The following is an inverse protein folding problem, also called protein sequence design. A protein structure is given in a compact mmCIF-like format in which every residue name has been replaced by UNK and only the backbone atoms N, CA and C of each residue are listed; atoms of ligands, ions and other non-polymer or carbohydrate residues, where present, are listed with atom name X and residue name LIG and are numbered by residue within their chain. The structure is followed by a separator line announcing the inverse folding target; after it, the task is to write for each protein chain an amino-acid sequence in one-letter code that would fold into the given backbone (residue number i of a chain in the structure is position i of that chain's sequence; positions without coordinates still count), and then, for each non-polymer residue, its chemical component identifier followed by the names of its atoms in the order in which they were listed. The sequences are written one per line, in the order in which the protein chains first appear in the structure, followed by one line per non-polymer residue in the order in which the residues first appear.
data_IF_822641293283
#
_entry.id   IF_822641293283
#
_cell.length_a   1.000
_cell.length_b   1.000
_cell.length_c   1.000
_cell.angle_alpha   90.00
_cell.angle_beta   90.00
_cell.angle_gamma   90.00
#
_symmetry.space_group_name_H-M   'P 1'
#
loop_
_entity.id
_entity.type
_entity.pdbx_description
1 polymer ?
#
# COMPACT_ATOMS: atom_id res chain seq x y z
N UNK A 1 133.91 104.17 22.46
CA UNK A 1 133.65 102.77 22.59
C UNK A 1 133.21 102.11 21.25
N UNK A 2 133.64 102.47 20.40
CA UNK A 2 132.89 102.10 18.81
C UNK A 2 132.96 100.93 18.82
N UNK A 3 132.84 99.49 19.58
CA UNK A 3 133.04 98.27 19.19
C UNK A 3 131.92 97.43 19.46
N UNK A 4 131.25 97.73 20.24
CA UNK A 4 130.27 97.17 20.53
C UNK A 4 128.96 96.80 19.67
N UNK A 5 128.42 98.21 19.03
CA UNK A 5 127.52 98.31 18.22
C UNK A 5 127.56 97.47 16.89
N UNK A 6 128.60 97.20 16.76
CA UNK A 6 129.49 96.08 15.71
C UNK A 6 128.66 94.94 16.00
N UNK A 7 129.50 94.38 16.90
CA UNK A 7 128.60 93.16 17.20
C UNK A 7 127.71 92.92 17.44
N UNK A 8 126.81 93.72 18.55
CA UNK A 8 124.91 93.45 17.74
C UNK A 8 124.41 93.68 16.65
N UNK A 9 124.86 94.10 15.58
CA UNK A 9 124.44 94.27 14.11
C UNK A 9 124.99 93.00 13.48
N UNK A 10 126.17 92.68 13.65
CA UNK A 10 126.21 91.26 13.18
C UNK A 10 125.70 90.06 13.77
N UNK A 11 125.21 89.98 14.85
CA UNK A 11 125.31 89.09 15.56
C UNK A 11 123.13 88.97 15.18
N UNK A 12 122.68 90.39 14.68
CA UNK A 12 121.29 90.48 14.41
C UNK A 12 121.06 89.77 12.45
N UNK A 13 122.13 90.07 11.92
CA UNK A 13 122.14 89.67 10.59
C UNK A 13 122.54 88.43 10.42
N UNK A 14 123.68 87.71 11.25
CA UNK A 14 123.42 86.09 11.51
C UNK A 14 122.00 85.37 11.45
N UNK A 15 121.35 85.87 12.69
CA UNK A 15 120.25 85.28 13.00
C UNK A 15 119.96 85.39 12.16
N UNK A 16 119.05 86.94 10.89
CA UNK A 16 118.25 86.42 10.09
C UNK A 16 118.89 85.96 8.38
N UNK A 17 120.04 85.49 8.43
CA UNK A 17 120.42 84.52 7.34
C UNK A 17 120.30 83.25 7.94
N UNK A 18 120.37 82.78 9.04
CA UNK A 18 119.79 81.22 9.69
C UNK A 18 118.54 81.27 9.63
N UNK A 19 117.70 82.02 9.84
CA UNK A 19 116.05 82.32 9.88
C UNK A 19 115.83 82.15 8.10
N UNK A 20 116.18 83.09 7.38
CA UNK A 20 116.16 82.96 5.67
C UNK A 20 116.83 81.91 5.29
N UNK A 21 117.24 80.92 5.48
CA UNK A 21 118.05 79.54 5.24
C UNK A 21 116.87 78.44 5.41
N UNK A 22 116.45 78.67 7.09
CA UNK A 22 115.50 77.74 7.66
C UNK A 22 114.04 78.00 6.50
N UNK A 23 113.89 79.27 6.44
CA UNK A 23 112.57 79.26 5.74
C UNK A 23 112.74 78.64 4.28
N UNK A 24 114.10 78.64 4.04
CA UNK A 24 114.30 78.25 2.10
C UNK A 24 114.55 76.72 2.53
N UNK A 25 114.98 76.01 3.39
CA UNK A 25 114.50 74.39 3.35
C UNK A 25 113.17 74.00 3.62
N UNK A 26 112.37 74.82 4.67
CA UNK A 26 111.17 74.70 4.63
C UNK A 26 109.54 74.59 3.47
N UNK A 27 110.25 75.80 2.72
CA UNK A 27 110.01 75.84 1.76
C UNK A 27 110.02 74.92 0.46
N UNK A 28 111.14 74.58 0.46
CA UNK A 28 111.39 73.08 -0.36
C UNK A 28 110.82 72.12 -0.01
N UNK A 29 110.88 71.68 1.18
CA UNK A 29 110.27 70.21 1.83
C UNK A 29 108.62 70.59 0.84
N UNK A 30 108.42 71.81 1.14
CA UNK A 30 106.92 71.80 1.19
C UNK A 30 106.54 71.98 -0.72
N UNK A 31 107.04 72.86 -0.98
CA UNK A 31 107.33 72.62 -3.06
C UNK A 31 107.16 70.42 -3.24
N UNK A 32 108.32 70.17 -2.69
CA UNK A 32 108.34 68.75 -2.51
C UNK A 32 107.25 67.79 -2.33
N UNK A 33 106.34 68.39 -1.18
CA UNK A 33 105.34 67.53 -0.71
C UNK A 33 104.38 67.59 -1.34
N UNK A 34 104.17 68.96 -2.11
CA UNK A 34 102.92 69.87 -2.82
C UNK A 34 102.87 68.96 -4.46
N UNK A 35 104.02 68.44 -4.72
CA UNK A 35 104.46 67.87 -5.82
C UNK A 35 104.47 66.28 -6.23
N UNK A 36 104.64 65.89 -4.38
CA UNK A 36 103.69 64.72 -4.54
C UNK A 36 102.99 64.13 -4.52
N UNK A 37 102.15 65.03 -3.82
CA UNK A 37 100.45 64.80 -3.69
C UNK A 37 100.10 65.34 -4.89
N UNK A 38 100.43 66.11 -5.56
CA UNK A 38 99.87 66.35 -6.95
C UNK A 38 99.99 65.57 -7.78
N UNK A 39 101.09 64.67 -7.36
CA UNK A 39 101.56 63.21 -8.96
C UNK A 39 100.51 62.52 -8.11
N UNK A 40 100.40 62.17 -6.98
CA UNK A 40 99.48 60.96 -6.13
C UNK A 40 98.22 61.45 -6.49
N UNK A 41 97.92 62.25 -6.76
CA UNK A 41 96.51 63.12 -7.23
C UNK A 41 96.18 62.77 -8.55
N UNK A 42 97.15 63.10 -9.61
CA UNK A 42 96.97 62.43 -11.41
C UNK A 42 96.73 61.36 -11.01
N UNK A 43 97.78 60.11 -10.45
CA UNK A 43 97.84 59.20 -10.80
C UNK A 43 96.68 58.67 -10.17
N UNK A 44 95.85 58.52 -9.54
CA UNK A 44 94.93 58.56 -8.63
C UNK A 44 93.46 59.06 -9.81
N UNK A 45 93.30 59.88 -10.41
CA UNK A 45 92.91 60.84 -11.33
C UNK A 45 92.66 59.41 -12.32
N UNK A 46 93.87 58.93 -12.85
CA UNK A 46 93.95 57.96 -13.76
C UNK A 46 93.15 56.90 -13.75
N UNK A 47 93.55 56.36 -12.62
CA UNK A 47 92.98 55.00 -11.88
C UNK A 47 91.55 54.75 -11.90
N UNK A 48 90.91 55.98 -11.73
CA UNK A 48 89.33 57.02 -11.59
C UNK A 48 88.95 56.95 -13.11
N UNK A 49 89.53 57.37 -14.44
CA UNK A 49 89.22 56.99 -15.59
C UNK A 49 89.31 55.91 -15.95
N UNK A 50 90.10 54.82 -15.68
CA UNK A 50 90.28 53.77 -16.32
C UNK A 50 89.04 52.88 -15.69
N UNK A 51 88.94 52.98 -14.26
CA UNK A 51 87.62 52.04 -13.75
C UNK A 51 86.20 52.81 -14.26
N UNK A 52 86.31 54.39 -14.76
CA UNK A 52 85.30 54.65 -15.64
C UNK A 52 85.34 54.00 -16.41
N UNK A 53 86.34 53.96 -17.67
CA UNK A 53 86.07 53.32 -18.99
C UNK A 53 85.79 51.64 -19.27
N UNK A 54 86.46 50.71 -17.82
CA UNK A 54 85.82 49.89 -17.90
C UNK A 54 84.20 49.62 -17.61
N UNK A 55 83.78 50.51 -16.61
CA UNK A 55 82.25 50.33 -16.43
C UNK A 55 81.26 51.17 -17.15
N UNK A 56 81.79 51.45 -18.02
CA UNK A 56 81.16 51.96 -19.42
C UNK A 56 81.30 51.30 -20.51
N UNK A 57 82.44 49.89 -20.50
CA UNK A 57 82.42 49.07 -21.77
C UNK A 57 81.42 47.95 -20.73
N UNK A 58 81.47 47.73 -19.40
CA UNK A 58 80.33 46.83 -19.12
C UNK A 58 78.96 47.07 -19.23
N UNK A 59 78.94 48.56 -18.78
CA UNK A 59 77.32 49.03 -19.63
C UNK A 59 76.84 49.16 -20.09
N UNK A 60 77.85 49.06 -21.62
CA UNK A 60 77.23 48.91 -22.73
C UNK A 60 76.91 47.20 -23.10
N UNK A 61 78.32 46.33 -22.51
CA UNK A 61 77.73 45.22 -22.63
C UNK A 61 76.28 44.69 -22.24
N UNK A 62 75.95 44.80 -20.93
CA UNK A 62 74.80 44.84 -20.59
C UNK A 62 73.52 45.37 -21.07
N UNK A 63 73.97 46.38 -22.19
CA UNK A 63 72.89 47.07 -22.76
C UNK A 63 72.45 46.56 -24.24
N UNK A 64 73.30 46.01 -24.42
CA UNK A 64 73.59 44.91 -26.00
C UNK A 64 72.82 43.77 -25.26
N UNK A 65 73.23 42.98 -24.42
CA UNK A 65 72.44 41.86 -24.18
C UNK A 65 70.83 42.00 -23.85
N UNK A 66 70.72 43.10 -22.95
CA UNK A 66 69.30 43.52 -22.74
C UNK A 66 68.58 43.88 -24.29
N UNK A 67 69.14 44.72 -25.13
CA UNK A 67 68.63 44.59 -26.72
C UNK A 67 68.55 43.59 -27.04
N UNK A 68 69.14 42.38 -26.71
CA UNK A 68 69.11 41.22 -27.70
C UNK A 68 67.99 40.47 -27.33
N UNK A 69 67.69 40.24 -25.92
CA UNK A 69 66.78 39.33 -25.11
C UNK A 69 65.24 40.40 -25.43
N UNK A 70 65.94 41.71 -25.05
CA UNK A 70 63.86 42.53 -25.50
C UNK A 70 63.90 41.53 -27.04
N UNK A 71 64.80 41.93 -27.79
CA UNK A 71 64.38 41.52 -29.38
C UNK A 71 63.80 39.92 -29.38
N UNK A 72 64.60 38.99 -28.34
CA UNK A 72 64.06 37.63 -28.09
C UNK A 72 62.89 37.77 -27.43
N UNK A 73 62.37 38.28 -26.35
CA UNK A 73 61.26 38.20 -25.73
C UNK A 73 59.93 38.52 -27.00
N UNK A 74 60.40 40.17 -27.58
CA UNK A 74 59.34 40.48 -28.68
C UNK A 74 59.18 39.17 -29.67
N UNK A 75 60.02 38.21 -30.26
CA UNK A 75 59.56 36.88 -30.79
C UNK A 75 58.82 36.15 -30.23
N UNK A 76 58.81 35.83 -28.91
CA UNK A 76 58.15 35.18 -28.54
C UNK A 76 56.78 35.51 -27.71
N UNK A 77 56.65 37.30 -27.81
CA UNK A 77 55.25 37.48 -27.44
C UNK A 77 54.29 37.33 -28.43
N UNK A 78 55.07 37.48 -29.58
CA UNK A 78 53.85 36.73 -31.12
C UNK A 78 53.17 35.80 -31.33
N UNK A 79 53.38 34.64 -30.13
CA UNK A 79 53.07 33.17 -30.35
C UNK A 79 52.13 33.23 -28.92
N UNK A 80 51.68 34.91 -27.80
CA UNK A 80 50.75 34.60 -26.81
C UNK A 80 49.61 34.45 -26.92
N UNK A 81 49.25 34.80 -27.95
CA UNK A 81 47.73 34.78 -28.75
C UNK A 81 47.53 33.18 -29.13
N UNK A 82 48.75 32.26 -29.09
CA UNK A 82 48.28 30.74 -29.56
C UNK A 82 47.96 29.93 -28.12
N UNK A 83 48.47 30.48 -26.96
CA UNK A 83 48.58 30.03 -25.75
C UNK A 83 47.12 30.73 -25.00
N UNK A 84 46.76 31.41 -25.32
CA UNK A 84 45.53 31.98 -24.79
C UNK A 84 44.22 31.39 -25.43
N UNK A 85 44.37 31.45 -27.10
CA UNK A 85 43.39 30.31 -28.12
C UNK A 85 43.62 28.82 -27.27
N UNK A 86 44.62 28.32 -27.13
CA UNK A 86 44.64 27.20 -26.55
C UNK A 86 44.20 26.71 -25.28
N UNK A 87 44.21 27.79 -24.53
CA UNK A 87 43.71 27.63 -22.83
C UNK A 87 42.17 28.47 -22.91
N UNK A 88 42.01 28.62 -23.95
CA UNK A 88 39.97 29.16 -24.59
C UNK A 88 39.70 27.61 -24.80
N UNK A 89 40.55 26.81 -25.75
CA UNK A 89 39.86 25.79 -26.41
C UNK A 89 39.69 24.33 -25.23
N UNK A 90 40.20 24.40 -24.67
CA UNK A 90 40.87 23.81 -23.29
C UNK A 90 39.44 23.87 -22.28
N UNK A 91 39.30 25.51 -21.92
CA UNK A 91 38.18 25.58 -21.32
C UNK A 91 37.06 25.16 -21.69
N UNK A 92 36.84 25.86 -23.13
CA UNK A 92 35.41 25.15 -23.80
C UNK A 92 35.26 23.89 -24.12
N UNK A 93 35.98 22.81 -24.25
CA UNK A 93 36.45 21.64 -24.36
C UNK A 93 35.23 20.91 -22.83
N UNK A 94 35.89 21.44 -21.69
CA UNK A 94 35.79 20.88 -20.68
C UNK A 94 34.63 21.77 -19.84
N UNK A 95 34.00 22.43 -20.35
CA UNK A 95 32.23 23.00 -20.63
C UNK A 95 31.70 22.23 -21.29
N UNK A 96 32.20 21.40 -22.18
CA UNK A 96 31.38 21.21 -23.58
C UNK A 96 31.15 19.67 -23.00
N UNK A 97 32.02 18.83 -22.50
CA UNK A 97 32.27 17.86 -21.60
C UNK A 97 31.58 17.41 -20.29
N UNK A 98 31.61 18.73 -19.76
CA UNK A 98 30.26 18.78 -18.50
C UNK A 98 29.08 18.78 -18.60
N UNK A 99 29.03 19.87 -19.41
CA UNK A 99 27.12 19.71 -20.05
C UNK A 99 26.68 18.58 -20.66
N UNK A 100 27.57 17.76 -21.55
CA UNK A 100 27.37 16.21 -21.89
C UNK A 100 27.00 15.36 -20.46
N UNK A 101 27.97 15.33 -19.62
CA UNK A 101 27.87 14.38 -18.61
C UNK A 101 26.49 14.95 -17.87
N UNK A 102 26.25 16.81 -17.48
CA UNK A 102 25.35 16.73 -16.53
C UNK A 102 24.00 16.39 -17.23
N UNK A 103 23.84 16.82 -18.66
CA UNK A 103 22.68 16.05 -19.75
C UNK A 103 22.62 14.58 -19.82
N UNK A 104 23.72 13.91 -19.66
CA UNK A 104 23.34 12.68 -19.18
C UNK A 104 22.99 12.03 -18.37
N UNK A 105 23.32 12.57 -16.81
CA UNK A 105 23.21 12.51 -15.64
C UNK A 105 21.49 12.52 -15.38
N UNK A 106 20.76 13.78 -15.78
CA UNK A 106 19.94 14.25 -15.65
C UNK A 106 19.02 13.26 -16.98
N UNK A 107 19.34 12.60 -17.85
CA UNK A 107 18.82 12.06 -18.83
C UNK A 107 18.26 10.75 -18.24
N UNK A 108 19.15 9.94 -17.57
CA UNK A 108 19.46 8.81 -16.27
C UNK A 108 18.25 9.13 -15.49
N UNK A 109 18.38 9.80 -14.80
CA UNK A 109 17.66 10.14 -13.66
C UNK A 109 15.88 10.16 -13.87
N UNK A 110 15.63 11.49 -15.16
CA UNK A 110 14.71 11.42 -15.82
C UNK A 110 14.07 9.85 -15.91
N UNK A 111 14.59 9.11 -16.73
CA UNK A 111 14.65 7.70 -16.98
C UNK A 111 13.57 6.51 -15.92
N UNK A 112 15.01 6.54 -14.73
CA UNK A 112 14.54 6.03 -13.77
C UNK A 112 13.45 6.88 -12.70
N UNK A 113 12.96 7.70 -12.81
CA UNK A 113 11.85 8.39 -12.12
C UNK A 113 10.34 8.03 -12.99
N UNK A 114 10.92 7.76 -14.39
CA UNK A 114 9.90 7.46 -15.33
C UNK A 114 9.27 5.89 -15.20
N UNK A 115 10.49 5.55 -14.80
CA UNK A 115 10.25 3.55 -14.28
C UNK A 115 9.63 3.15 -12.94
N UNK A 116 10.23 3.90 -11.93
CA UNK A 116 8.93 4.45 -10.97
C UNK A 116 7.82 4.49 -10.89
N UNK A 117 7.30 5.64 -11.96
CA UNK A 117 6.15 6.62 -12.12
C UNK A 117 5.31 5.09 -12.79
N UNK A 118 5.99 4.37 -14.07
CA UNK A 118 5.08 3.58 -14.42
C UNK A 118 4.99 2.30 -13.49
N UNK A 119 5.17 1.47 -13.04
CA UNK A 119 5.42 0.50 -11.71
C UNK A 119 4.56 0.96 -10.79
N UNK A 120 4.17 2.48 -10.31
CA UNK A 120 3.27 2.70 -9.13
C UNK A 120 2.07 2.76 -9.94
N UNK A 121 2.03 3.16 -11.08
CA UNK A 121 0.37 2.84 -12.10
C UNK A 121 0.12 1.67 -11.95
N UNK A 122 1.15 0.84 -12.71
CA UNK A 122 0.72 -0.86 -12.98
C UNK A 122 0.33 -1.24 -11.61
N UNK A 123 0.78 -0.67 -10.44
CA UNK A 123 0.78 -1.54 -8.99
C UNK A 123 -0.99 -0.72 -8.09
N UNK A 124 -1.23 0.28 -8.95
CA UNK A 124 -2.32 1.35 -8.58
C UNK A 124 -3.34 0.40 -9.40
N UNK A 125 -3.27 0.08 -10.69
CA UNK A 125 -4.53 -0.26 -11.46
C UNK A 125 -4.56 -2.22 -11.36
N UNK A 126 -3.66 -2.61 -10.38
CA UNK A 126 -3.99 -4.00 -10.29
C UNK A 126 -4.61 -3.66 -8.89
N UNK A 127 -4.26 -2.77 -8.19
CA UNK A 127 -5.28 -2.86 -7.11
C UNK A 127 -6.58 -2.15 -7.20
N UNK A 128 -6.95 -1.65 -8.16
CA UNK A 128 -8.03 -0.93 -8.41
C UNK A 128 -8.83 -1.90 -8.95
N UNK A 129 -8.50 -2.87 -10.34
CA UNK A 129 -8.81 -4.26 -10.38
C UNK A 129 -9.43 -5.09 -9.82
N UNK A 130 -8.49 -5.47 -9.15
CA UNK A 130 -8.39 -6.15 -7.69
C UNK A 130 -9.97 -5.60 -6.56
N UNK A 131 -10.06 -4.47 -6.59
CA UNK A 131 -11.12 -4.01 -5.69
C UNK A 131 -12.74 -4.04 -6.64
N UNK A 132 -12.71 -3.48 -7.80
CA UNK A 132 -13.46 -3.10 -8.54
C UNK A 132 -14.06 -4.81 -8.86
N UNK A 133 -13.29 -6.06 -9.23
CA UNK A 133 -13.36 -7.38 -9.41
C UNK A 133 -14.44 -7.86 -7.66
N UNK A 134 -13.69 -7.48 -6.56
CA UNK A 134 -14.51 -7.46 -5.41
C UNK A 134 -16.02 -7.37 -5.51
N UNK A 135 -16.05 -5.91 -5.53
CA UNK A 135 -17.50 -5.10 -5.05
C UNK A 135 -18.14 -5.73 -5.93
N UNK A 136 -18.10 -6.13 -7.50
CA UNK A 136 -18.83 -6.36 -8.39
C UNK A 136 -19.39 -7.94 -8.16
N UNK A 137 -18.49 -8.63 -7.63
CA UNK A 137 -18.71 -10.01 -7.15
C UNK A 137 -20.29 -10.07 -5.57
N UNK A 138 -19.30 -9.13 -4.81
CA UNK A 138 -20.08 -8.69 -3.90
C UNK A 138 -21.65 -8.28 -4.11
N UNK A 139 -21.90 -7.50 -4.95
CA UNK A 139 -22.91 -7.07 -5.18
C UNK A 139 -23.76 -8.29 -6.06
N UNK A 140 -23.41 -9.00 -7.23
CA UNK A 140 -23.67 -9.91 -7.50
C UNK A 140 -24.13 -11.22 -6.72
N UNK A 141 -23.51 -11.44 -5.68
CA UNK A 141 -23.58 -11.85 -4.48
C UNK A 141 -25.52 -11.78 -3.87
N UNK A 142 -25.18 -10.13 -3.64
CA UNK A 142 -26.40 -10.11 -2.63
C UNK A 142 -27.48 -9.82 -3.91
N UNK A 143 -27.08 -10.19 -5.34
CA UNK A 143 -28.40 -9.42 -5.75
C UNK A 143 -28.68 -11.20 -5.93
N UNK A 144 -28.51 -12.13 -6.51
CA UNK A 144 -28.33 -13.43 -6.34
C UNK A 144 -29.18 -13.96 -5.12
N UNK A 145 -28.85 -13.28 -3.68
CA UNK A 145 -29.70 -14.02 -2.36
C UNK A 145 -30.71 -12.96 -2.19
N UNK A 146 -30.92 -11.95 -2.79
CA UNK A 146 -32.41 -11.38 -3.33
C UNK A 146 -32.87 -12.28 -4.19
N UNK A 147 -32.48 -12.67 -5.35
CA UNK A 147 -33.26 -13.51 -6.12
C UNK A 147 -34.05 -14.84 -5.49
N UNK A 148 -32.91 -15.34 -4.80
CA UNK A 148 -33.41 -16.77 -4.19
C UNK A 148 -34.63 -16.32 -3.19
N UNK A 149 -34.05 -15.10 -2.29
CA UNK A 149 -35.32 -15.04 -1.15
C UNK A 149 -36.60 -15.00 -2.10
N UNK A 150 -36.85 -14.28 -3.23
CA UNK A 150 -37.68 -13.82 -4.08
C UNK A 150 -38.61 -15.70 -4.93
N UNK A 151 -37.74 -16.08 -5.15
CA UNK A 151 -38.08 -17.43 -5.62
C UNK A 151 -38.88 -18.22 -4.10
N UNK A 152 -38.15 -18.35 -3.01
CA UNK A 152 -38.34 -19.01 -2.42
C UNK A 152 -39.85 -18.33 -1.74
N UNK A 153 -40.31 -17.11 -1.74
CA UNK A 153 -41.33 -16.72 -1.64
C UNK A 153 -42.50 -16.80 -2.42
N UNK A 154 -42.12 -16.96 -3.46
CA UNK A 154 -42.95 -17.48 -5.00
C UNK A 154 -43.57 -18.70 -4.46
N UNK A 155 -42.71 -19.89 -4.60
CA UNK A 155 -42.46 -21.03 -4.19
C UNK A 155 -43.74 -20.80 -3.29
N UNK A 156 -43.19 -20.67 -1.56
CA UNK A 156 -44.13 -20.64 -0.28
C UNK A 156 -45.80 -20.20 -1.06
N UNK A 157 -45.17 -19.13 -1.94
CA UNK A 157 -47.62 -18.16 -2.18
C UNK A 157 -48.11 -19.28 -3.11
N UNK A 158 -47.22 -20.18 -4.57
CA UNK A 158 -47.59 -20.70 -5.04
C UNK A 158 -48.32 -21.93 -3.73
N UNK A 159 -47.85 -22.45 -2.96
CA UNK A 159 -48.14 -23.80 -1.89
C UNK A 159 -49.22 -23.51 -1.55
N UNK A 160 -49.26 -21.88 -0.63
CA UNK A 160 -50.57 -20.91 -0.32
C UNK A 160 -51.56 -21.48 -1.24
N UNK A 161 -51.78 -20.66 -2.58
CA UNK A 161 -52.90 -21.18 -3.54
C UNK A 161 -53.03 -22.14 -3.98
N UNK A 162 -51.98 -23.56 -4.31
CA UNK A 162 -52.49 -24.43 -4.24
C UNK A 162 -53.77 -25.24 -2.67
N UNK A 163 -52.97 -25.01 -1.93
CA UNK A 163 -53.74 -25.02 -0.84
C UNK A 163 -55.13 -24.79 -0.46
N UNK A 164 -55.24 -23.39 -0.97
CA UNK A 164 -56.50 -22.78 -1.22
C UNK A 164 -57.39 -23.44 -1.99
N UNK A 165 -56.72 -23.35 -3.36
CA UNK A 165 -57.25 -24.36 -4.20
C UNK A 165 -58.45 -25.64 -4.07
N UNK A 166 -57.31 -26.12 -3.47
CA UNK A 166 -58.06 -27.76 -2.85
C UNK A 166 -58.81 -27.52 -2.06
N UNK A 167 -59.31 -25.95 -0.89
CA UNK A 167 -59.95 -26.31 -0.44
C UNK A 167 -61.67 -25.49 -0.36
N UNK A 168 -60.96 -24.49 -1.51
CA UNK A 168 -62.09 -23.73 -2.26
C UNK A 168 -63.12 -25.14 -3.12
N UNK A 169 -61.71 -26.02 -4.18
CA UNK A 169 -62.69 -26.92 -4.97
C UNK A 169 -63.34 -27.98 -4.32
N UNK A 170 -63.50 -28.09 -3.10
CA UNK A 170 -64.51 -29.32 -2.19
C UNK A 170 -64.12 -30.55 -3.29
N UNK A 171 -63.23 -30.83 -4.48
CA UNK A 171 -63.00 -31.60 -5.16
C UNK A 171 -61.97 -32.78 -4.87
N UNK A 172 -62.67 -33.94 -4.76
CA UNK A 172 -61.79 -34.69 -4.52
C UNK A 172 -60.69 -35.09 -6.08
N UNK A 173 -59.97 -33.95 -5.36
CA UNK A 173 -58.32 -34.45 -6.17
C UNK A 173 -58.49 -36.49 -5.75
N UNK A 174 -58.26 -36.75 -7.64
CA UNK A 174 -57.89 -38.43 -7.34
C UNK A 174 -57.01 -38.89 -6.59
N UNK A 175 -56.45 -38.43 -5.22
CA UNK A 175 -55.94 -38.29 -4.51
C UNK A 175 -56.17 -39.67 -3.82
N UNK A 176 -56.91 -41.42 -4.30
CA UNK A 176 -57.42 -42.24 -3.53
C UNK A 176 -55.64 -42.51 -3.69
N UNK A 177 -54.94 -42.45 -2.40
CA UNK A 177 -54.64 -43.59 -1.78
C UNK A 177 -54.69 -44.62 -1.19
N UNK A 178 -55.26 -46.08 -1.96
CA UNK A 178 -55.93 -47.31 -1.13
C UNK A 178 -54.67 -47.68 0.18
N UNK A 179 -55.31 -48.14 1.15
CA UNK A 179 -54.98 -48.82 1.93
C UNK A 179 -53.74 -50.03 1.54
N UNK A 180 -54.47 -50.78 0.65
CA UNK A 180 -53.58 -52.05 0.48
C UNK A 180 -52.21 -51.08 -0.41
N UNK A 181 -52.32 -50.16 -1.03
CA UNK A 181 -50.97 -49.92 -1.46
C UNK A 181 -49.93 -49.58 -0.20
N UNK A 182 -50.70 -49.08 0.72
CA UNK A 182 -49.61 -49.01 1.89
C UNK A 182 -49.34 -49.84 2.75
N UNK A 183 -50.13 -50.91 2.62
CA UNK A 183 -49.21 -52.36 2.86
C UNK A 183 -48.19 -53.05 2.37
N UNK A 184 -48.08 -52.99 1.01
CA UNK A 184 -47.54 -52.94 0.20
C UNK A 184 -46.12 -51.97 0.32
N UNK A 185 -46.10 -51.36 1.37
CA UNK A 185 -44.59 -50.53 1.64
C UNK A 185 -43.99 -51.24 3.22
N UNK A 186 -45.04 -52.11 3.71
CA UNK A 186 -44.63 -53.07 4.83
C UNK A 186 -43.71 -53.97 4.89
N UNK A 187 -42.87 -54.15 5.53
CA UNK A 187 -42.14 -55.15 5.70
C UNK A 187 -42.88 -56.53 6.06
N UNK A 188 -42.33 -57.65 5.27
CA UNK A 188 -43.08 -59.33 5.09
C UNK A 188 -43.43 -59.48 6.42
N UNK A 189 -44.70 -59.79 6.80
CA UNK A 189 -45.16 -60.33 8.15
C UNK A 189 -45.93 -59.23 8.87
N UNK A 190 -46.04 -58.35 8.76
CA UNK A 190 -46.28 -57.51 9.72
C UNK A 190 -47.70 -57.27 9.78
N UNK A 191 -47.96 -57.38 11.03
CA UNK A 191 -49.29 -57.67 11.67
C UNK A 191 -50.41 -56.46 12.02
N UNK A 192 -51.53 -56.73 12.48
CA UNK A 192 -52.42 -55.79 13.13
C UNK A 192 -52.03 -55.48 14.29
N UNK A 193 -51.39 -56.55 15.28
CA UNK A 193 -50.71 -56.05 15.86
C UNK A 193 -49.48 -55.22 16.36
N UNK A 194 -48.80 -55.35 15.35
CA UNK A 194 -47.50 -54.39 14.86
C UNK A 194 -48.11 -52.86 14.67
N UNK A 195 -49.14 -53.07 13.71
CA UNK A 195 -49.76 -51.82 13.27
C UNK A 195 -50.36 -51.06 14.54
N UNK A 196 -51.11 -51.54 15.49
CA UNK A 196 -51.45 -51.09 16.64
C UNK A 196 -50.59 -50.71 17.55
N UNK A 197 -49.94 -51.29 18.02
CA UNK A 197 -48.16 -51.16 18.62
C UNK A 197 -47.79 -49.62 17.75
N UNK A 198 -47.87 -49.75 16.93
CA UNK A 198 -47.03 -48.48 15.96
C UNK A 198 -47.68 -46.95 16.50
N UNK A 199 -49.49 -47.38 16.20
CA UNK A 199 -49.80 -46.06 15.90
C UNK A 199 -50.06 -46.10 17.81
N UNK A 200 -49.94 -46.33 18.49
CA UNK A 200 -49.81 -46.29 20.09
C UNK A 200 -48.54 -45.49 20.70
N UNK A 201 -47.44 -45.78 19.63
CA UNK A 201 -46.38 -45.57 19.85
C UNK A 201 -46.49 -43.74 19.27
N UNK A 202 -46.66 -43.35 18.31
CA UNK A 202 -46.89 -42.78 17.54
C UNK A 202 -47.80 -41.39 18.44
N UNK A 203 -48.65 -42.08 19.12
CA UNK A 203 -49.56 -41.48 20.04
C UNK A 203 -49.07 -40.71 20.87
N UNK A 204 -48.47 -42.11 21.55
CA UNK A 204 -47.26 -41.29 23.00
C UNK A 204 -46.72 -40.13 22.20
N UNK A 205 -45.74 -39.92 21.26
CA UNK A 205 -45.10 -38.98 20.80
C UNK A 205 -45.69 -37.97 20.67
N UNK A 206 -46.98 -37.80 19.88
CA UNK A 206 -47.93 -36.79 19.81
C UNK A 206 -47.94 -36.52 21.48
N UNK A 207 -48.55 -37.39 22.35
CA UNK A 207 -48.99 -36.06 23.45
C UNK A 207 -47.70 -36.07 24.50
N UNK A 208 -46.34 -36.44 24.17
CA UNK A 208 -45.42 -35.73 25.22
C UNK A 208 -44.88 -34.45 23.88
N UNK A 209 -44.86 -34.09 22.99
CA UNK A 209 -44.57 -33.37 22.02
C UNK A 209 -46.09 -32.29 22.40
N UNK A 210 -46.79 -32.57 22.71
CA UNK A 210 -47.98 -31.41 23.33
C UNK A 210 -47.50 -30.87 24.85
N UNK A 211 -47.23 -31.89 25.37
CA UNK A 211 -46.69 -31.63 26.91
C UNK A 211 -45.36 -30.72 27.36
N UNK A 212 -44.44 -30.82 26.02
CA UNK A 212 -43.40 -30.44 26.10
C UNK A 212 -43.65 -28.91 25.38
N UNK A 213 -44.85 -28.61 24.52
CA UNK A 213 -44.83 -27.54 23.25
C UNK A 213 -44.04 -27.74 22.72
N UNK A 214 -43.11 -28.91 22.04
CA UNK A 214 -42.37 -29.00 20.82
C UNK A 214 -43.67 -29.49 19.67
N UNK A 215 -44.63 -28.33 19.63
CA UNK A 215 -45.46 -28.65 17.96
C UNK A 215 -45.11 -27.20 17.27
N UNK A 216 -45.45 -25.86 18.03
CA UNK A 216 -44.82 -25.00 17.00
C UNK A 216 -43.86 -23.82 18.16
N UNK A 217 -43.19 -22.83 17.18
CA UNK A 217 -42.52 -22.04 17.45
C UNK A 217 -42.86 -20.53 17.29
N UNK A 218 -42.70 -19.33 18.01
CA UNK A 218 -42.60 -18.58 17.11
C UNK A 218 -41.84 -17.34 18.03
N UNK A 219 -41.48 -16.32 17.37
CA UNK A 219 -40.80 -15.06 17.54
C UNK A 219 -41.02 -14.05 18.84
N UNK A 220 -42.03 -14.34 19.82
CA UNK A 220 -42.28 -13.80 20.76
C UNK A 220 -41.33 -13.40 22.13
N UNK A 221 -40.97 -12.12 22.39
CA UNK A 221 -40.14 -12.12 23.31
C UNK A 221 -40.95 -12.12 24.35
N UNK A 222 -42.15 -12.05 24.65
CA UNK A 222 -42.56 -12.09 26.07
C UNK A 222 -43.39 -13.53 26.09
N UNK A 223 -42.60 -14.54 26.85
CA UNK A 223 -42.98 -15.99 27.19
C UNK A 223 -44.55 -16.42 27.86
N UNK A 224 -45.52 -15.29 27.68
CA UNK A 224 -46.72 -15.45 28.53
C UNK A 224 -47.78 -15.90 26.67
N UNK A 225 -47.28 -14.58 25.92
CA UNK A 225 -47.96 -14.41 24.91
C UNK A 225 -47.17 -15.34 24.15
N UNK A 226 -45.90 -16.03 24.29
CA UNK A 226 -45.23 -17.12 23.41
C UNK A 226 -45.66 -18.24 23.94
N UNK A 227 -45.99 -18.65 24.68
CA UNK A 227 -46.64 -19.53 24.83
C UNK A 227 -48.67 -20.22 24.81
N UNK A 228 -49.24 -18.93 24.98
CA UNK A 228 -50.93 -18.46 24.63
C UNK A 228 -50.64 -19.00 23.28
N UNK A 229 -49.93 -18.24 22.07
CA UNK A 229 -49.39 -18.75 20.42
C UNK A 229 -49.39 -19.81 20.14
N UNK A 230 -48.45 -20.50 20.83
CA UNK A 230 -48.23 -22.01 20.64
C UNK A 230 -49.32 -22.82 21.25
N UNK A 231 -50.20 -22.68 21.95
CA UNK A 231 -51.46 -23.00 22.64
C UNK A 231 -52.34 -23.26 21.51
N UNK A 232 -52.63 -22.06 20.62
CA UNK A 232 -53.28 -21.62 19.97
C UNK A 232 -53.12 -22.50 18.38
N UNK A 233 -52.11 -22.25 17.96
CA UNK A 233 -51.98 -22.67 16.76
C UNK A 233 -51.54 -24.61 17.30
N UNK A 234 -51.28 -25.22 18.04
CA UNK A 234 -51.50 -26.26 19.08
C UNK A 234 -52.95 -27.04 18.77
N UNK A 235 -53.93 -26.19 19.41
CA UNK A 235 -55.21 -26.75 19.13
C UNK A 235 -55.41 -26.40 17.63
N UNK A 236 -55.55 -25.44 16.99
CA UNK A 236 -56.21 -25.46 15.78
C UNK A 236 -55.41 -26.27 14.52
N UNK A 237 -54.10 -26.96 14.73
CA UNK A 237 -53.95 -27.59 14.03
C UNK A 237 -54.56 -28.91 14.43
N UNK A 238 -54.24 -29.50 15.53
CA UNK A 238 -54.60 -30.79 15.99
C UNK A 238 -56.23 -30.70 16.06
N UNK A 239 -57.20 -29.76 16.28
CA UNK A 239 -58.39 -29.99 15.86
C UNK A 239 -58.36 -30.28 14.32
N UNK A 240 -58.11 -29.89 13.26
CA UNK A 240 -58.33 -30.26 11.89
C UNK A 240 -57.64 -31.95 11.80
N UNK A 241 -56.32 -31.58 12.22
CA UNK A 241 -56.14 -33.58 12.25
C UNK A 241 -57.20 -34.74 12.93
N UNK A 242 -57.90 -34.15 13.65
CA UNK A 242 -58.79 -35.05 14.55
C UNK A 242 -59.56 -35.27 14.05
N UNK A 243 -60.13 -33.42 13.17
CA UNK A 243 -61.61 -34.15 12.32
C UNK A 243 -61.08 -34.94 11.14
N UNK A 244 -60.11 -35.32 10.79
CA UNK A 244 -59.50 -36.02 9.52
C UNK A 244 -59.67 -37.36 9.73
N UNK A 245 -59.29 -37.17 10.97
CA UNK A 245 -59.28 -39.05 11.96
C UNK A 245 -60.78 -39.25 11.96
N UNK A 246 -61.31 -38.51 12.42
CA UNK A 246 -62.54 -38.71 12.62
C UNK A 246 -63.24 -39.42 11.32
N UNK A 247 -63.06 -38.63 10.02
CA UNK A 247 -63.64 -38.68 8.68
C UNK A 247 -62.63 -39.86 7.99
N UNK A 248 -61.71 -40.52 8.27
CA UNK A 248 -60.80 -41.61 8.06
C UNK A 248 -61.52 -42.65 7.50
N UNK A 249 -61.72 -43.09 6.08
CA UNK A 249 -62.02 -44.57 5.67
C UNK A 249 -61.07 -44.89 5.10
N UNK A 250 -61.21 -46.32 4.42
CA UNK A 250 -60.55 -47.26 3.32
C UNK A 250 -59.87 -46.42 2.27
N UNK A 251 -60.66 -45.62 1.33
CA UNK A 251 -60.30 -45.14 0.29
C UNK A 251 -59.75 -43.11 0.12
N UNK A 252 -60.13 -42.47 1.47
CA UNK A 252 -59.78 -41.50 1.55
C UNK A 252 -58.75 -40.94 2.24
N UNK A 253 -57.67 -41.52 2.43
CA UNK A 253 -56.42 -41.86 3.27
C UNK A 253 -55.42 -40.45 2.39
N UNK A 254 -55.68 -40.88 0.65
CA UNK A 254 -55.08 -39.93 0.21
C UNK A 254 -55.65 -38.49 0.21
N UNK A 255 -57.20 -38.27 0.51
CA UNK A 255 -57.71 -36.89 0.94
C UNK A 255 -57.24 -36.16 2.50
N UNK A 256 -56.90 -36.78 2.94
CA UNK A 256 -56.70 -36.78 4.25
C UNK A 256 -55.82 -36.25 4.50
N UNK A 257 -54.74 -36.76 4.42
CA UNK A 257 -52.91 -36.86 3.79
C UNK A 257 -52.78 -35.35 3.57
N UNK A 258 -53.78 -35.00 2.15
CA UNK A 258 -53.76 -33.69 1.64
C UNK A 258 -54.39 -32.60 2.20
N UNK A 259 -55.08 -32.49 3.07
CA UNK A 259 -56.16 -31.70 3.64
C UNK A 259 -55.25 -31.37 5.00
N UNK A 260 -54.66 -32.18 5.69
CA UNK A 260 -53.51 -32.00 6.64
C UNK A 260 -52.38 -30.62 6.26
N UNK A 261 -51.93 -31.71 5.25
CA UNK A 261 -51.08 -30.89 4.26
C UNK A 261 -50.95 -29.08 4.37
N UNK A 262 -52.35 -28.95 4.08
CA UNK A 262 -52.86 -28.09 3.42
C UNK A 262 -53.47 -26.79 4.40
N UNK A 263 -53.67 -27.70 5.16
CA UNK A 263 -54.04 -26.89 6.81
C UNK A 263 -52.46 -26.29 7.56
N UNK A 264 -51.70 -27.33 7.38
CA UNK A 264 -50.49 -26.81 7.81
C UNK A 264 -49.86 -25.65 7.06
N UNK A 265 -50.01 -25.54 5.75
CA UNK A 265 -49.64 -24.29 5.05
C UNK A 265 -49.80 -23.19 5.65
N UNK A 266 -51.46 -22.96 5.37
CA UNK A 266 -52.32 -22.19 5.38
C UNK A 266 -51.93 -21.84 7.16
N UNK A 267 -52.00 -22.59 8.00
CA UNK A 267 -52.02 -22.15 9.75
C UNK A 267 -50.19 -21.55 9.74
N UNK A 268 -49.48 -21.88 8.53
CA UNK A 268 -48.14 -21.52 8.93
C UNK A 268 -48.17 -20.10 8.01
N UNK A 269 -48.44 -20.05 7.19
CA UNK A 269 -48.86 -18.78 5.98
C UNK A 269 -49.15 -17.38 6.93
N UNK A 270 -50.80 -18.11 7.82
CA UNK A 270 -50.74 -17.08 8.81
C UNK A 270 -50.09 -16.60 10.13
N UNK A 271 -49.35 -17.80 10.51
CA UNK A 271 -48.32 -17.67 11.58
C UNK A 271 -47.55 -16.37 11.31
N UNK A 272 -47.08 -16.41 9.85
CA UNK A 272 -46.11 -15.05 9.56
C UNK A 272 -46.50 -13.88 10.16
N UNK A 273 -47.68 -13.36 10.01
CA UNK A 273 -48.31 -12.02 10.55
C UNK A 273 -48.51 -12.38 12.19
N UNK A 274 -48.00 -13.09 13.04
CA UNK A 274 -47.94 -13.47 14.51
C UNK A 274 -47.06 -13.88 15.38
N UNK A 275 -45.60 -13.38 14.59
CA UNK A 275 -44.59 -13.26 14.91
C UNK A 275 -43.79 -14.19 14.36
N UNK A 276 -43.88 -14.84 13.18
CA UNK A 276 -43.64 -15.75 12.13
C UNK A 276 -43.83 -17.16 13.11
N UNK A 277 -45.03 -17.26 13.65
CA UNK A 277 -45.34 -18.47 14.67
C UNK A 277 -45.65 -19.71 13.07
N UNK A 278 -45.21 -20.76 13.49
CA UNK A 278 -45.00 -22.17 12.45
C UNK A 278 -45.19 -22.96 13.36
N UNK A 279 -45.67 -24.22 12.64
CA UNK A 279 -45.99 -25.58 13.17
C UNK A 279 -44.63 -26.58 12.37
N UNK A 280 -43.99 -27.29 13.60
CA UNK A 280 -42.75 -27.75 13.21
C UNK A 280 -43.10 -29.21 12.20
N UNK A 281 -41.78 -28.77 11.05
CA UNK A 281 -42.68 -29.78 10.01
C UNK A 281 -42.34 -31.67 10.84
N UNK A 282 -41.75 -31.74 11.77
CA UNK A 282 -41.35 -32.90 12.57
C UNK A 282 -43.02 -33.15 13.21
N UNK A 283 -43.87 -32.52 13.60
CA UNK A 283 -44.82 -32.36 14.14
C UNK A 283 -46.05 -33.02 13.03
N UNK A 284 -46.33 -32.15 11.89
CA UNK A 284 -46.71 -32.46 10.81
C UNK A 284 -46.37 -34.56 10.46
N UNK A 285 -45.40 -34.58 10.56
CA UNK A 285 -44.70 -35.93 10.29
C UNK A 285 -45.35 -36.72 11.00
N UNK A 286 -45.26 -36.74 12.52
CA UNK A 286 -45.95 -37.58 13.50
C UNK A 286 -47.59 -37.46 12.81
N UNK A 287 -48.30 -36.88 13.02
CA UNK A 287 -49.74 -36.63 12.21
C UNK A 287 -50.06 -36.57 11.38
N UNK A 288 -49.14 -36.90 9.84
CA UNK A 288 -49.69 -37.58 8.78
C UNK A 288 -49.07 -39.27 9.25
N UNK A 289 -48.43 -39.71 9.99
CA UNK A 289 -48.20 -40.93 10.42
C UNK A 289 -48.98 -41.56 11.07
N UNK A 290 -49.69 -40.86 12.04
CA UNK A 290 -51.27 -41.24 12.96
C UNK A 290 -52.52 -41.69 11.68
N UNK A 291 -52.15 -40.84 10.70
CA UNK A 291 -53.55 -40.71 9.50
C UNK A 291 -53.13 -42.34 9.32
N UNK A 292 -52.01 -42.20 8.43
CA UNK A 292 -51.08 -43.37 7.98
C UNK A 292 -51.90 -44.75 8.69
N UNK A 293 -51.17 -44.92 9.73
CA UNK A 293 -51.25 -46.10 10.58
C UNK A 293 -52.75 -46.49 11.16
N UNK A 294 -53.43 -45.43 11.45
CA UNK A 294 -55.15 -45.25 11.68
C UNK A 294 -56.34 -46.08 10.31
N UNK A 295 -55.51 -45.59 9.52
CA UNK A 295 -56.06 -46.53 8.30
C UNK A 295 -55.63 -47.74 7.95
N UNK A 296 -54.53 -48.02 8.44
CA UNK A 296 -53.94 -49.40 8.47
C UNK A 296 -55.11 -49.89 9.70
N UNK A 297 -54.88 -49.65 10.47
CA UNK A 297 -55.56 -50.58 11.44
C UNK A 297 -57.25 -50.53 11.53
N UNK A 298 -57.84 -49.70 10.67
CA UNK A 298 -59.32 -49.74 10.26
C UNK A 298 -59.23 -50.59 9.29
N UNK A 299 -58.54 -51.24 8.20
CA UNK A 299 -58.29 -51.64 7.04
C UNK A 299 -58.38 -53.50 7.61
N UNK A 300 -56.85 -53.37 8.37
CA UNK A 300 -56.92 -54.83 9.25
C UNK A 300 -58.45 -55.59 9.89
N UNK A 301 -58.86 -54.63 11.12
CA UNK A 301 -59.74 -55.08 11.59
C UNK A 301 -60.83 -55.48 10.56
N UNK A 302 -61.16 -54.78 9.57
CA UNK A 302 -62.10 -54.70 8.75
C UNK A 302 -61.81 -56.67 8.17
N UNK A 303 -60.87 -56.30 7.51
CA UNK A 303 -60.68 -57.57 6.74
C UNK A 303 -60.56 -59.12 7.83
N UNK A 304 -59.77 -59.03 8.96
CA UNK A 304 -60.36 -60.05 9.80
C UNK A 304 -61.51 -60.29 10.52
N UNK A 305 -62.48 -59.50 9.70
CA UNK A 305 -63.89 -59.29 10.24
C UNK A 305 -64.56 -60.05 9.00
N UNK A 306 -64.16 -59.94 8.26
CA UNK A 306 -64.81 -61.50 6.84
C UNK A 306 -64.20 -62.85 7.07
N UNK A 307 -64.90 -63.36 7.34
CA UNK A 307 -64.31 -64.92 7.91
C UNK A 307 -64.26 -65.08 6.47
N UNK A 308 -63.44 -66.09 5.39
CA UNK A 308 -63.46 -67.24 4.23
C UNK A 308 -65.09 -67.55 4.48
N UNK A 309 -65.60 -66.60 3.70
CA UNK A 309 -66.72 -67.48 2.98
C UNK A 309 -66.48 -68.17 1.53
N UNK A 310 -66.26 -68.73 1.09
CA UNK A 310 -66.06 -69.90 0.19
C UNK A 310 -65.06 -70.77 0.71
#
# INVERSE_FOLDING_TARGET
MLSMAFFVLASILLCALLWSLKIQTSLRSNIQFLQENLDHSRSRLADYDAQVDELNYDVTQLRVQHGSLTTELNKYKKYQDICDIEQYIINRTLQAENFVEVTKLDASIMIDDLKAYIESVKDYLAQFQAKALVEVKQQARKSLAGYYQQAKQQQHLEDVVNALEHKIQAKHYGLCLPVPQLLQQLIAGYSETDAARHLLDVREKIQQAIATQQIASCNYIDDSRRRSIIEIFSLAFNSKADLYLAQLNRENLGQMLQALRDDYVLLNYTGQQLSQATIQSSYLDLRLEELKFAALVVHMKQEGRHPETV
#
